data_IF_112920824215
#
_entry.id   IF_112920824215
#
_cell.length_a   1.000
_cell.length_b   1.000
_cell.length_c   1.000
_cell.angle_alpha   90.00
_cell.angle_beta   90.00
_cell.angle_gamma   90.00
#
_symmetry.space_group_name_H-M   'P 1'
#
loop_
_entity.id
_entity.type
_entity.pdbx_description
1 polymer ?
#
# COMPACT_ATOMS: atom_id res chain seq x y z
N UNK A 1 10.04 31.94 -7.84
CA UNK A 1 10.82 31.42 -8.78
C UNK A 1 11.84 29.80 -8.94
N UNK A 2 11.28 28.42 -8.68
CA UNK A 2 12.31 27.88 -7.39
C UNK A 2 13.25 27.19 -8.69
N UNK A 3 13.30 27.59 -10.31
CA UNK A 3 14.39 26.97 -10.94
C UNK A 3 15.55 27.24 -10.57
N UNK A 4 15.71 28.98 -10.34
CA UNK A 4 17.64 29.27 -9.58
C UNK A 4 17.94 28.56 -8.64
N UNK A 5 17.29 27.76 -7.56
CA UNK A 5 17.32 27.40 -6.14
C UNK A 5 17.81 25.59 -6.62
N UNK A 6 16.74 24.92 -7.37
CA UNK A 6 17.16 23.68 -8.00
C UNK A 6 18.34 23.66 -8.72
N UNK A 7 18.89 24.40 -9.83
CA UNK A 7 20.07 24.34 -10.38
C UNK A 7 21.24 24.84 -9.73
N UNK A 8 21.38 25.45 -8.32
CA UNK A 8 22.14 25.72 -7.15
C UNK A 8 22.15 24.61 -6.45
N UNK A 9 21.26 23.55 -6.27
CA UNK A 9 21.19 22.35 -5.79
C UNK A 9 21.85 21.10 -6.59
N UNK A 10 21.51 20.99 -7.78
CA UNK A 10 22.21 20.12 -8.46
C UNK A 10 23.95 20.18 -8.62
N UNK A 11 24.18 21.43 -8.84
CA UNK A 11 26.14 21.90 -8.94
C UNK A 11 26.16 21.58 -7.49
N UNK A 12 25.78 21.50 -6.60
CA UNK A 12 26.22 21.45 -5.39
C UNK A 12 26.51 19.50 -5.21
N UNK A 13 25.51 18.48 -6.16
CA UNK A 13 25.61 17.51 -5.75
C UNK A 13 26.68 17.15 -6.41
N UNK A 14 26.58 17.32 -7.76
CA UNK A 14 27.52 17.34 -8.31
C UNK A 14 29.36 17.71 -8.78
N UNK A 15 29.72 18.66 -7.37
CA UNK A 15 30.33 19.17 -6.92
C UNK A 15 30.85 18.53 -5.55
N UNK A 16 30.12 18.13 -5.46
CA UNK A 16 30.23 17.44 -3.68
C UNK A 16 29.97 15.91 -3.55
N UNK A 17 30.73 14.95 -4.29
CA UNK A 17 30.52 13.59 -4.21
C UNK A 17 30.73 13.21 -2.71
N UNK A 18 30.85 12.14 -2.42
CA UNK A 18 31.40 11.37 -1.34
C UNK A 18 32.45 11.73 -1.10
N UNK A 19 33.64 12.10 0.18
CA UNK A 19 34.75 12.79 0.54
C UNK A 19 35.61 11.23 1.16
N UNK A 20 34.78 10.52 1.49
CA UNK A 20 35.21 9.46 2.49
C UNK A 20 34.98 9.99 3.89
N UNK A 21 34.27 8.95 4.26
CA UNK A 21 33.76 9.21 5.80
C UNK A 21 32.54 7.93 6.31
N UNK A 22 32.60 7.87 7.75
CA UNK A 22 31.32 7.41 8.39
C UNK A 22 29.95 6.97 7.35
N UNK A 23 29.43 6.38 7.23
CA UNK A 23 27.98 6.04 6.65
C UNK A 23 27.90 5.72 5.43
N UNK A 24 29.01 4.93 4.65
CA UNK A 24 29.13 5.24 3.33
C UNK A 24 27.21 4.26 2.48
N UNK A 25 27.29 3.30 3.16
CA UNK A 25 25.79 2.36 2.74
C UNK A 25 24.60 3.14 3.26
N UNK A 26 24.65 4.14 4.15
CA UNK A 26 23.15 5.05 4.08
C UNK A 26 23.59 6.02 3.15
N UNK A 27 24.75 6.83 2.88
CA UNK A 27 25.45 7.80 1.74
C UNK A 27 24.79 7.53 0.54
N UNK A 28 24.99 6.01 -0.08
CA UNK A 28 24.65 5.27 -1.56
C UNK A 28 23.56 4.78 -1.19
N UNK A 29 22.47 4.29 -0.20
CA UNK A 29 20.98 4.39 -0.55
C UNK A 29 20.53 6.39 -0.64
N UNK A 30 21.08 7.40 0.30
CA UNK A 30 20.92 8.57 -0.07
C UNK A 30 20.50 8.82 -1.35
N UNK A 31 21.64 8.80 -2.30
CA UNK A 31 22.07 9.19 -3.44
C UNK A 31 20.97 8.43 -4.51
N UNK A 32 20.92 6.98 -4.23
CA UNK A 32 20.09 6.53 -4.86
C UNK A 32 18.27 7.33 -5.03
N UNK A 33 17.93 7.50 -3.58
CA UNK A 33 16.58 8.40 -3.36
C UNK A 33 17.03 9.78 -4.07
N UNK A 34 18.00 10.64 -4.39
CA UNK A 34 17.70 11.53 -4.99
C UNK A 34 17.84 11.71 -6.26
N UNK A 35 18.46 10.30 -6.78
CA UNK A 35 18.79 10.45 -8.33
C UNK A 35 16.95 10.05 -8.70
N UNK A 36 16.74 9.26 -8.02
CA UNK A 36 15.38 8.66 -8.33
C UNK A 36 14.01 9.91 -8.84
N UNK A 37 14.12 10.74 -8.09
CA UNK A 37 13.26 11.76 -7.86
C UNK A 37 13.83 12.65 -8.71
N UNK A 38 15.50 12.84 -9.37
CA UNK A 38 15.67 14.19 -9.87
C UNK A 38 15.31 13.32 -11.59
N UNK A 39 15.65 12.16 -12.17
CA UNK A 39 14.97 11.45 -13.42
C UNK A 39 13.35 11.66 -13.38
N UNK A 40 12.40 11.93 -12.18
CA UNK A 40 11.40 12.02 -12.46
C UNK A 40 11.47 13.59 -12.90
N UNK A 41 11.68 14.40 -12.27
CA UNK A 41 11.63 15.77 -12.43
C UNK A 41 12.24 16.18 -13.66
N UNK A 42 13.36 15.32 -14.54
CA UNK A 42 14.05 15.60 -15.28
C UNK A 42 12.84 14.90 -16.64
N UNK A 43 11.94 14.45 -16.31
CA UNK A 43 10.83 13.25 -17.61
C UNK A 43 12.16 12.17 -18.22
N UNK A 44 13.28 11.72 -17.44
CA UNK A 44 14.18 10.91 -18.25
C UNK A 44 14.62 10.28 -17.07
N UNK A 45 14.47 8.79 -17.56
CA UNK A 45 14.36 7.37 -16.52
C UNK A 45 15.12 6.44 -17.40
N UNK A 46 16.73 6.61 -17.55
CA UNK A 46 17.92 5.97 -17.97
C UNK A 46 17.69 4.35 -17.36
N UNK A 47 17.35 3.30 -18.64
CA UNK A 47 17.37 1.90 -17.85
C UNK A 47 18.90 1.95 -16.99
N UNK A 48 19.85 2.28 -17.54
CA UNK A 48 21.25 1.75 -16.91
C UNK A 48 22.06 3.04 -16.81
N UNK A 49 21.40 4.08 -15.82
CA UNK A 49 22.31 5.17 -15.24
C UNK A 49 23.43 4.99 -15.28
N UNK A 50 24.34 6.15 -15.29
CA UNK A 50 26.05 5.67 -14.90
C UNK A 50 26.67 5.72 -13.52
N UNK A 51 26.11 6.90 -12.20
CA UNK A 51 25.73 6.82 -11.52
C UNK A 51 25.77 5.44 -10.44
N UNK A 52 24.75 4.94 -11.18
CA UNK A 52 23.73 3.44 -10.89
C UNK A 52 24.60 2.24 -10.51
N UNK A 53 25.60 2.22 -12.05
CA UNK A 53 26.56 1.10 -12.57
C UNK A 53 27.97 1.33 -11.98
N UNK A 54 27.98 2.89 -11.29
CA UNK A 54 29.67 2.91 -10.28
C UNK A 54 29.21 2.35 -9.20
N UNK A 55 28.17 2.93 -8.55
CA UNK A 55 27.72 2.23 -6.71
C UNK A 55 27.20 0.65 -7.25
N UNK A 56 27.16 0.09 -8.34
CA UNK A 56 26.84 -1.43 -7.97
C UNK A 56 28.34 -2.05 -8.34
N UNK A 57 29.02 -1.27 -9.14
CA UNK A 57 30.67 -1.81 -9.06
C UNK A 57 31.17 -2.02 -7.85
N UNK A 58 31.30 -0.32 -6.90
CA UNK A 58 31.86 -0.47 -6.04
C UNK A 58 30.93 -1.14 -4.93
N UNK A 59 30.24 -1.59 -4.45
CA UNK A 59 29.36 -2.49 -3.52
C UNK A 59 29.60 -3.95 -3.84
N UNK A 60 29.63 -4.39 -5.31
CA UNK A 60 30.69 -5.30 -5.91
C UNK A 60 31.64 -6.01 -5.23
N UNK A 61 32.05 -5.32 -5.08
CA UNK A 61 34.17 -5.00 -4.42
C UNK A 61 34.41 -5.37 -2.50
N UNK A 62 32.84 -5.17 -2.40
CA UNK A 62 32.57 -4.93 -0.86
C UNK A 62 32.09 -6.43 -0.12
N UNK A 63 31.19 -6.90 -1.44
CA UNK A 63 30.52 -8.27 -0.64
C UNK A 63 31.15 -9.18 -0.21
N UNK A 64 30.77 -10.03 0.63
CA UNK A 64 31.75 -10.87 1.34
C UNK A 64 30.79 -12.09 0.64
N UNK A 65 31.31 -13.24 0.93
CA UNK A 65 30.99 -14.44 -0.40
C UNK A 65 29.53 -15.20 0.38
N UNK A 66 29.41 -14.87 1.87
CA UNK A 66 28.01 -15.05 2.06
C UNK A 66 26.72 -14.05 1.64
N UNK A 67 27.19 -13.16 1.06
CA UNK A 67 26.66 -11.94 0.26
C UNK A 67 26.20 -11.07 1.55
N UNK A 68 27.30 -10.81 2.70
CA UNK A 68 27.00 -9.66 3.43
C UNK A 68 27.68 -8.62 3.07
N UNK A 69 27.23 -7.03 3.44
CA UNK A 69 28.30 -6.17 3.11
C UNK A 69 28.60 -5.69 4.51
N UNK A 70 29.64 -5.63 4.75
CA UNK A 70 30.53 -5.61 6.38
C UNK A 70 30.52 -4.26 6.76
N UNK A 71 30.56 -4.06 7.78
CA UNK A 71 30.46 -2.03 8.41
C UNK A 71 32.65 -2.09 8.10
N UNK A 72 33.23 -2.97 8.01
CA UNK A 72 34.74 -2.89 7.86
C UNK A 72 35.02 -2.78 6.65
N UNK A 73 34.50 -2.94 5.78
CA UNK A 73 34.73 -2.28 3.65
C UNK A 73 35.12 -0.68 4.20
N UNK A 74 34.39 -0.45 4.66
CA UNK A 74 34.06 1.33 4.18
C UNK A 74 33.98 1.95 5.72
N UNK A 75 34.49 1.26 6.61
CA UNK A 75 34.50 1.76 8.31
C UNK A 75 33.20 2.80 8.93
N UNK A 76 32.26 1.83 8.25
CA UNK A 76 30.91 2.17 9.00
C UNK A 76 30.24 2.10 10.37
N UNK A 77 29.67 2.47 11.04
CA UNK A 77 29.40 2.72 12.44
C UNK A 77 28.19 1.78 13.04
N UNK A 78 27.40 1.37 11.82
CA UNK A 78 25.88 0.36 11.83
C UNK A 78 26.62 -1.18 11.87
N UNK A 79 25.71 -2.01 12.26
CA UNK A 79 25.95 -3.22 12.08
C UNK A 79 26.13 -4.18 10.49
N UNK A 80 26.89 -5.20 10.40
CA UNK A 80 26.83 -5.59 9.19
C UNK A 80 25.47 -5.99 8.74
N UNK A 81 23.99 -6.15 9.38
CA UNK A 81 22.84 -6.31 8.87
C UNK A 81 22.17 -5.42 8.26
N UNK A 82 22.68 -4.14 9.03
CA UNK A 82 22.17 -2.86 8.41
C UNK A 82 22.77 -2.46 7.24
N UNK A 83 24.24 -2.44 7.45
CA UNK A 83 24.60 -1.78 6.49
C UNK A 83 24.11 -2.63 4.80
N UNK A 84 24.02 -4.32 4.85
CA UNK A 84 23.18 -4.83 4.13
C UNK A 84 21.72 -4.31 3.59
N UNK A 85 21.03 -3.74 4.70
CA UNK A 85 19.63 -3.73 4.41
C UNK A 85 19.80 -2.56 3.26
N UNK A 86 21.17 -1.28 3.58
CA UNK A 86 21.23 -0.23 2.80
C UNK A 86 21.58 -0.05 1.70
N UNK A 87 22.68 -1.47 0.76
CA UNK A 87 23.19 -1.56 0.15
C UNK A 87 22.27 -2.61 -0.71
N UNK A 88 21.28 -3.55 -0.49
CA UNK A 88 20.08 -4.43 -0.76
C UNK A 88 18.91 -3.06 -1.32
N UNK A 89 18.76 -1.78 -0.51
CA UNK A 89 17.74 -1.07 -1.09
C UNK A 89 18.48 0.21 -2.31
N UNK A 90 19.69 0.03 -1.91
CA UNK A 90 20.50 0.71 -3.30
C UNK A 90 20.42 0.08 -4.77
N UNK A 91 20.42 -1.77 -4.62
CA UNK A 91 20.98 -2.12 -5.69
C UNK A 91 19.39 -2.55 -6.21
N UNK A 92 18.27 -2.46 -5.49
CA UNK A 92 17.12 -3.00 -5.96
C UNK A 92 16.38 -1.91 -6.23
N UNK A 93 17.07 -0.42 -6.27
CA UNK A 93 16.30 1.16 -6.82
C UNK A 93 14.97 1.05 -5.74
N UNK A 94 14.67 0.94 -4.32
CA UNK A 94 14.04 0.85 -3.83
C UNK A 94 12.86 2.05 -3.87
N UNK A 95 13.49 3.27 -3.87
CA UNK A 95 12.62 4.51 -3.76
C UNK A 95 12.16 4.95 -5.76
N UNK A 96 13.13 4.26 -6.69
CA UNK A 96 12.77 4.30 -8.37
C UNK A 96 11.26 3.37 -8.35
N UNK A 97 11.83 2.40 -7.64
CA UNK A 97 10.43 1.64 -7.62
C UNK A 97 9.07 2.13 -7.38
N UNK A 98 9.40 2.47 -5.99
CA UNK A 98 8.65 2.85 -4.61
C UNK A 98 7.70 4.02 -5.70
N UNK A 99 8.24 4.79 -6.42
CA UNK A 99 8.32 5.95 -7.46
C UNK A 99 7.35 5.74 -8.61
N UNK A 100 8.03 4.15 -9.29
CA UNK A 100 7.43 3.61 -10.57
C UNK A 100 5.94 3.19 -10.25
N UNK A 101 5.96 2.93 -9.24
CA UNK A 101 4.41 2.37 -8.57
C UNK A 101 3.31 3.27 -8.49
N UNK A 102 4.01 4.50 -7.96
CA UNK A 102 3.49 5.87 -7.54
C UNK A 102 3.04 6.31 -8.77
N UNK A 103 3.36 6.35 -10.24
CA UNK A 103 3.58 7.08 -11.48
C UNK A 103 2.65 6.05 -12.28
N UNK A 104 2.39 4.75 -12.29
CA UNK A 104 1.28 3.86 -12.56
C UNK A 104 0.03 4.13 -11.57
N UNK A 105 0.12 4.63 -10.51
CA UNK A 105 -1.35 4.58 -9.69
C UNK A 105 -0.83 6.32 -9.11
N UNK A 106 -1.74 6.79 -9.18
CA UNK A 106 -1.87 8.30 -8.73
C UNK A 106 -0.22 9.80 -9.06
N UNK A 107 -0.60 10.13 -10.03
CA UNK A 107 -0.64 11.47 -9.79
C UNK A 107 -0.54 12.67 -8.90
N UNK A 108 0.37 12.84 -7.95
CA UNK A 108 0.13 13.46 -6.75
C UNK A 108 0.27 14.79 -7.24
N UNK A 109 -0.75 15.64 -6.40
CA UNK A 109 -0.56 16.86 -5.85
C UNK A 109 -0.75 17.98 -6.52
N UNK A 110 -1.61 18.48 -6.59
CA UNK A 110 -2.82 19.71 -7.25
C UNK A 110 -1.97 20.58 -7.86
N UNK A 111 -1.21 19.77 -8.74
CA UNK A 111 -0.78 20.55 -10.39
C UNK A 111 -1.43 19.92 -11.30
N UNK A 112 -2.00 20.31 -12.20
CA UNK A 112 -3.03 19.88 -13.03
C UNK A 112 -2.61 19.10 -13.71
N UNK A 113 -3.09 17.79 -14.64
CA UNK A 113 -3.19 16.86 -15.76
C UNK A 113 -2.46 17.80 -16.98
N UNK A 114 -1.36 16.83 -17.34
CA UNK A 114 -0.98 17.26 -18.90
C UNK A 114 -2.26 17.60 -19.15
N UNK A 115 -2.21 18.63 -20.43
CA UNK A 115 -3.70 19.00 -21.66
C UNK A 115 -3.25 17.97 -22.41
N UNK A 116 -2.77 17.13 -22.18
CA UNK A 116 -3.67 15.72 -23.58
C UNK A 116 -3.37 14.45 -22.78
N UNK A 117 -4.52 13.86 -22.38
CA UNK A 117 -4.75 12.46 -21.83
C UNK A 117 -5.54 11.84 -23.03
N UNK A 118 -5.07 11.94 -24.42
CA UNK A 118 -5.73 11.26 -26.00
C UNK A 118 -5.11 9.68 -25.94
N UNK A 119 -4.07 9.91 -24.68
CA UNK A 119 -3.84 8.22 -24.60
C UNK A 119 -4.49 7.46 -23.29
N UNK A 120 -5.53 7.77 -22.55
CA UNK A 120 -6.03 7.08 -22.41
C UNK A 120 -6.63 6.21 -22.84
N UNK A 121 -6.23 4.48 -22.43
CA UNK A 121 -6.01 3.00 -22.94
C UNK A 121 -7.81 3.17 -23.25
N UNK A 122 -8.21 2.68 -24.18
CA UNK A 122 -9.45 2.04 -25.09
C UNK A 122 -9.52 1.17 -24.21
N UNK A 123 -10.27 1.05 -23.03
CA UNK A 123 -10.85 -0.48 -22.70
C UNK A 123 -12.00 -0.32 -23.10
N UNK A 124 -12.61 -1.10 -24.48
CA UNK A 124 -14.00 -1.32 -24.64
C UNK A 124 -15.18 -0.12 -24.38
N UNK A 125 -15.45 0.88 -25.11
CA UNK A 125 -16.84 1.53 -25.25
C UNK A 125 -17.32 2.62 -23.96
N UNK A 126 -16.25 2.47 -23.14
CA UNK A 126 -17.21 3.20 -21.89
C UNK A 126 -15.98 3.98 -21.30
N UNK A 127 -16.00 5.35 -21.00
CA UNK A 127 -15.09 6.21 -20.28
C UNK A 127 -15.10 6.12 -18.77
N UNK A 128 -14.26 5.00 -17.89
CA UNK A 128 -14.29 4.68 -16.39
C UNK A 128 -13.87 6.16 -16.27
N UNK A 129 -14.14 6.21 -14.99
CA UNK A 129 -13.88 7.63 -13.73
C UNK A 129 -12.30 7.48 -13.38
N UNK A 130 -11.39 8.11 -13.61
CA UNK A 130 -10.27 7.99 -12.70
C UNK A 130 -9.84 7.66 -11.10
N UNK A 131 -11.56 7.63 -10.72
CA UNK A 131 -11.75 7.08 -9.07
C UNK A 131 -11.85 5.58 -9.55
N UNK A 132 -12.61 4.83 -10.03
CA UNK A 132 -13.04 3.77 -10.46
C UNK A 132 -11.79 2.75 -11.18
N UNK A 133 -11.05 3.85 -11.88
CA UNK A 133 -9.69 3.38 -12.22
C UNK A 133 -8.67 2.30 -11.28
N UNK A 134 -8.45 3.31 -10.52
CA UNK A 134 -7.74 3.45 -8.80
C UNK A 134 -8.54 2.42 -7.92
N UNK A 135 -9.46 2.34 -8.08
CA UNK A 135 -10.26 0.99 -7.08
C UNK A 135 -9.91 -0.68 -7.52
N UNK A 136 -10.19 -0.53 -9.11
CA UNK A 136 -10.25 -1.65 -9.99
C UNK A 136 -8.65 -2.49 -9.75
N UNK A 137 -7.72 -0.98 -9.89
CA UNK A 137 -6.29 -1.85 -9.57
C UNK A 137 -5.99 -2.10 -8.78
N UNK A 138 -6.30 -1.22 -7.38
CA UNK A 138 -6.31 -1.73 -5.92
C UNK A 138 -6.73 -3.32 -5.76
N UNK A 139 -8.09 -3.84 -5.68
CA UNK A 139 -8.57 -4.69 -6.02
C UNK A 139 -7.72 -6.21 -6.53
N UNK A 140 -7.25 -5.34 -7.84
CA UNK A 140 -6.12 -6.74 -8.78
C UNK A 140 -5.43 -6.59 -7.90
N UNK A 141 -4.55 -5.66 -7.32
CA UNK A 141 -3.15 -5.84 -6.22
C UNK A 141 -3.45 -6.99 -5.24
N UNK A 142 -4.67 -6.37 -5.03
CA UNK A 142 -5.08 -7.30 -3.37
C UNK A 142 -5.18 -8.81 -3.68
N UNK A 143 -5.97 -9.42 -5.01
CA UNK A 143 -6.04 -10.82 -5.57
C UNK A 143 -4.56 -11.20 -5.88
N UNK A 144 -4.00 -10.48 -6.40
CA UNK A 144 -2.50 -10.99 -7.08
C UNK A 144 -1.16 -11.83 -6.04
N UNK A 145 -1.88 -11.99 -4.54
CA UNK A 145 -0.61 -12.12 -3.45
C UNK A 145 0.29 -11.58 -3.07
N UNK A 146 0.59 -10.22 -4.25
CA UNK A 146 1.36 -9.83 -3.98
C UNK A 146 1.37 -8.53 -2.93
N UNK A 147 1.88 -9.12 -1.28
CA UNK A 147 1.25 -8.40 -0.20
C UNK A 147 1.69 -6.83 -0.53
N UNK A 148 0.46 -5.64 -0.11
CA UNK A 148 0.66 -4.08 -0.10
C UNK A 148 1.17 -4.20 1.23
N UNK A 149 2.76 -4.05 1.86
CA UNK A 149 2.90 -3.78 2.95
C UNK A 149 2.70 -2.60 3.43
N UNK A 150 3.45 -2.58 5.00
CA UNK A 150 3.05 -1.08 5.61
C UNK A 150 2.22 0.02 4.90
N UNK A 151 2.47 0.53 3.71
CA UNK A 151 1.50 1.56 3.18
C UNK A 151 -0.06 1.46 2.52
N UNK A 152 -0.48 -0.07 2.73
CA UNK A 152 -1.69 -0.60 2.82
C UNK A 152 -2.82 0.66 3.42
N UNK A 153 -2.59 1.19 4.63
CA UNK A 153 -3.46 2.03 5.29
C UNK A 153 -3.86 3.52 5.07
N UNK A 154 -2.80 3.70 4.27
CA UNK A 154 -3.06 5.31 3.55
C UNK A 154 -3.93 5.22 2.16
N UNK A 155 -3.57 3.96 1.84
CA UNK A 155 -3.74 3.79 0.58
C UNK A 155 -5.26 3.57 0.52
N UNK A 156 -6.06 2.66 1.67
CA UNK A 156 -7.67 2.46 2.20
C UNK A 156 -8.45 3.52 2.35
N UNK A 157 -7.34 4.62 2.89
CA UNK A 157 -8.13 6.06 3.38
C UNK A 157 -8.83 6.43 2.21
N UNK A 158 -7.81 6.19 1.14
CA UNK A 158 -8.14 7.14 -0.22
C UNK A 158 -9.07 6.56 -1.18
N UNK A 159 -9.08 5.11 -0.81
CA UNK A 159 -10.07 3.68 -2.09
C UNK A 159 -11.39 4.50 -1.40
N UNK A 160 -12.28 4.97 -2.68
CA UNK A 160 -13.78 5.04 -3.03
C UNK A 160 -14.22 4.40 -3.77
N UNK A 161 -15.35 3.11 -3.53
CA UNK A 161 -15.88 2.75 -4.05
C UNK A 161 -16.62 3.78 -5.19
N UNK A 162 -16.89 3.05 -6.34
CA UNK A 162 -17.39 3.79 -7.47
C UNK A 162 -19.08 4.51 -7.51
N UNK A 163 -19.00 5.60 -7.71
CA UNK A 163 -20.30 5.74 -7.56
C UNK A 163 -21.40 5.31 -8.76
N UNK A 164 -20.67 4.71 -9.76
CA UNK A 164 -21.52 3.77 -10.50
C UNK A 164 -22.64 2.43 -9.98
N UNK A 165 -23.42 2.37 -9.51
CA UNK A 165 -24.13 0.98 -8.74
C UNK A 165 -23.96 0.19 -9.41
N UNK A 166 -23.49 -0.43 -10.76
CA UNK A 166 -23.23 -1.99 -11.34
C UNK A 166 -21.69 -2.14 -10.95
N UNK A 167 -20.66 -0.73 -11.36
CA UNK A 167 -19.55 -1.17 -10.96
C UNK A 167 -19.36 -1.47 -9.19
N UNK A 168 -20.24 -0.50 -8.50
CA UNK A 168 -19.82 -0.71 -7.14
C UNK A 168 -20.84 -1.94 -6.71
N UNK A 169 -21.34 -2.61 -7.06
CA UNK A 169 -21.81 -4.03 -6.68
C UNK A 169 -21.03 -5.18 -7.40
N UNK A 170 -20.26 -4.95 -8.17
CA UNK A 170 -19.23 -5.93 -8.43
C UNK A 170 -17.69 -5.57 -7.42
N UNK A 171 -17.54 -4.57 -7.46
CA UNK A 171 -16.44 -4.14 -6.16
C UNK A 171 -16.52 -4.17 -4.81
N UNK A 172 -18.10 -4.19 -4.61
CA UNK A 172 -18.50 -4.80 -2.77
C UNK A 172 -18.30 -6.00 -2.94
N UNK A 173 -19.12 -7.11 -3.98
CA UNK A 173 -18.75 -8.41 -4.18
C UNK A 173 -17.49 -9.29 -4.44
N UNK A 174 -16.94 -8.39 -5.05
CA UNK A 174 -15.09 -8.84 -5.16
C UNK A 174 -14.35 -8.90 -3.61
N UNK A 175 -14.64 -7.40 -2.68
CA UNK A 175 -14.18 -7.56 -1.15
C UNK A 175 -14.69 -8.20 -0.47
N UNK A 176 -15.96 -8.23 -0.95
CA UNK A 176 -16.49 -9.98 0.41
C UNK A 176 -15.99 -11.23 -0.29
N UNK A 177 -15.53 -11.62 -1.23
CA UNK A 177 -14.57 -12.83 -1.77
C UNK A 177 -12.95 -12.87 -0.79
N UNK A 178 -12.65 -11.31 -1.03
CA UNK A 178 -11.28 -11.20 -0.55
C UNK A 178 -11.47 -11.11 0.95
N UNK A 179 -12.59 -11.19 1.78
CA UNK A 179 -12.59 -11.20 3.30
C UNK A 179 -12.16 -12.61 3.79
N UNK A 180 -12.96 -12.78 2.58
CA UNK A 180 -13.34 -15.04 2.60
C UNK A 180 -12.42 -16.04 2.49
N UNK A 181 -11.46 -15.53 1.74
CA UNK A 181 -10.57 -16.41 0.96
C UNK A 181 -9.37 -15.41 0.75
N UNK A 182 -8.86 -14.04 1.33
CA UNK A 182 -7.50 -13.29 0.48
C UNK A 182 -6.85 -13.60 1.88
N UNK A 183 -5.68 -13.24 0.94
CA UNK A 183 -4.56 -13.22 2.32
C UNK A 183 -4.93 -12.31 3.68
N UNK A 184 -4.50 -12.30 4.64
CA UNK A 184 -4.44 -11.79 6.11
C UNK A 184 -4.27 -10.22 5.50
N UNK A 185 -3.63 -9.58 4.73
CA UNK A 185 -3.62 -8.37 4.84
C UNK A 185 -5.08 -7.91 3.48
N UNK A 186 -5.13 -8.56 2.57
CA UNK A 186 -6.49 -8.47 2.24
C UNK A 186 -7.95 -8.33 2.68
N UNK A 187 -7.78 -9.71 3.82
CA UNK A 187 -8.95 -9.39 4.57
C UNK A 187 -9.24 -7.84 5.08
N UNK A 188 -7.95 -7.41 6.49
CA UNK A 188 -8.42 -6.88 6.71
C UNK A 188 -8.53 -5.62 6.00
N UNK A 189 -8.33 -5.26 5.02
CA UNK A 189 -8.34 -4.22 3.45
C UNK A 189 -9.96 -4.47 3.19
N UNK A 190 -10.59 -5.58 3.02
CA UNK A 190 -12.12 -5.57 2.66
C UNK A 190 -13.19 -5.43 4.25
N UNK A 191 -12.28 -5.96 5.17
CA UNK A 191 -13.24 -5.64 5.93
C UNK A 191 -13.47 -4.06 5.96
N UNK A 192 -12.43 -3.27 6.47
CA UNK A 192 -12.53 -1.66 6.21
C UNK A 192 -13.46 -0.96 5.73
N UNK A 193 -13.49 -1.43 4.07
CA UNK A 193 -14.18 -0.82 2.57
C UNK A 193 -15.11 -1.13 2.75
N UNK A 194 -15.89 -2.66 3.22
CA UNK A 194 -17.18 -2.90 3.32
C UNK A 194 -17.98 -2.33 4.23
N UNK A 195 -17.30 -1.99 5.21
CA UNK A 195 -18.45 -0.86 6.21
C UNK A 195 -18.63 0.33 5.46
N UNK A 196 -17.94 0.98 4.39
CA UNK A 196 -17.96 2.30 3.55
C UNK A 196 -18.87 2.14 2.27
N UNK A 197 -19.46 0.59 1.65
CA UNK A 197 -20.63 0.47 0.84
C UNK A 197 -21.67 1.09 1.17
N UNK A 198 -22.17 1.07 2.68
CA UNK A 198 -23.46 1.31 3.01
C UNK A 198 -24.45 -0.15 2.24
N UNK A 199 -24.16 -0.80 2.32
CA UNK A 199 -24.38 -2.32 1.90
C UNK A 199 -24.69 -3.13 2.97
N UNK A 200 -26.20 -3.16 3.56
CA UNK A 200 -26.49 -4.26 4.51
C UNK A 200 -26.38 -5.56 4.01
N UNK A 201 -26.41 -5.97 3.06
CA UNK A 201 -25.93 -7.68 2.37
C UNK A 201 -24.62 -8.01 2.82
N UNK A 202 -23.72 -7.37 3.40
CA UNK A 202 -22.59 -7.81 3.64
C UNK A 202 -22.57 -7.77 4.97
N UNK A 203 -23.55 -7.41 5.96
CA UNK A 203 -23.28 -7.96 7.24
C UNK A 203 -22.95 -9.10 7.75
N UNK A 204 -23.66 -10.08 6.74
CA UNK A 204 -23.07 -11.28 7.20
C UNK A 204 -21.73 -12.09 6.87
N UNK A 205 -21.38 -11.63 6.31
CA UNK A 205 -19.57 -11.48 5.67
C UNK A 205 -18.48 -11.09 6.77
N UNK A 206 -19.30 -9.40 7.02
CA UNK A 206 -18.89 -8.93 8.28
C UNK A 206 -18.63 -9.58 9.58
N UNK A 207 -19.63 -10.11 9.85
CA UNK A 207 -20.38 -10.85 11.10
C UNK A 207 -18.98 -12.57 10.71
N UNK A 208 -19.00 -13.25 10.20
CA UNK A 208 -17.74 -14.22 9.96
C UNK A 208 -16.72 -13.66 10.05
N UNK A 209 -16.30 -12.62 9.72
CA UNK A 209 -14.94 -12.08 9.63
C UNK A 209 -14.73 -11.77 11.15
N UNK A 210 -15.37 -11.25 12.59
CA UNK A 210 -15.65 -11.22 13.54
C UNK A 210 -14.92 -12.28 14.50
N UNK A 211 -14.79 -13.96 13.26
CA UNK A 211 -14.30 -15.30 14.08
C UNK A 211 -12.62 -15.34 13.42
N UNK A 212 -12.46 -14.29 12.43
CA UNK A 212 -10.88 -14.50 11.70
C UNK A 212 -10.09 -14.99 12.83
N UNK A 213 -8.51 -15.24 12.50
CA UNK A 213 -7.75 -15.83 12.63
C UNK A 213 -6.54 -14.86 13.20
N UNK A 214 -6.49 -13.80 12.16
CA UNK A 214 -5.65 -12.67 12.07
C UNK A 214 -6.96 -11.18 13.13
N UNK A 215 -5.88 -11.11 13.87
CA UNK A 215 -6.58 -10.38 15.26
C UNK A 215 -6.99 -9.06 14.87
N UNK A 216 -6.52 -8.21 13.73
CA UNK A 216 -7.05 -6.97 13.17
C UNK A 216 -8.06 -6.94 12.61
N UNK A 217 -8.56 -8.62 11.95
CA UNK A 217 -9.88 -8.74 11.67
C UNK A 217 -11.15 -8.31 11.85
N UNK A 218 -11.29 -8.51 13.22
CA UNK A 218 -12.31 -8.73 13.60
C UNK A 218 -12.41 -7.44 14.10
N UNK A 219 -11.51 -6.51 14.68
CA UNK A 219 -11.48 -5.29 14.75
C UNK A 219 -12.38 -4.24 14.05
N UNK A 220 -11.77 -4.92 12.65
CA UNK A 220 -11.92 -3.76 11.63
C UNK A 220 -13.40 -4.52 11.22
N UNK A 221 -14.10 -5.53 11.32
CA UNK A 221 -16.00 -5.87 11.00
C UNK A 221 -16.40 -5.17 11.82
N UNK A 222 -15.57 -5.29 13.30
CA UNK A 222 -16.80 -4.33 14.04
C UNK A 222 -16.68 -3.30 14.12
N UNK A 223 -16.16 -2.15 13.74
CA UNK A 223 -16.23 -0.86 13.34
C UNK A 223 -17.03 -1.04 12.26
N UNK A 224 -16.81 -1.44 11.07
CA UNK A 224 -17.75 -1.71 10.13
C UNK A 224 -19.00 -2.11 10.27
N UNK A 225 -19.35 -3.01 11.13
CA UNK A 225 -21.00 -3.27 11.72
C UNK A 225 -21.20 -2.17 12.41
N UNK A 226 -20.50 -1.47 13.27
CA UNK A 226 -20.99 -0.18 13.94
C UNK A 226 -21.68 0.86 13.21
N UNK A 227 -20.76 1.07 11.71
CA UNK A 227 -20.54 1.95 10.59
C UNK A 227 -22.07 1.58 10.10
N UNK A 228 -22.23 0.24 9.78
CA UNK A 228 -23.32 -0.12 8.60
C UNK A 228 -24.62 -0.12 9.50
N UNK A 229 -24.64 -0.13 10.81
CA UNK A 229 -25.99 -0.25 11.90
C UNK A 229 -26.11 1.09 12.14
N UNK A 230 -24.85 2.19 12.15
CA UNK A 230 -24.95 2.82 13.38
C UNK A 230 -25.16 3.00 14.65
N UNK A 231 -24.73 1.74 15.06
CA UNK A 231 -24.88 1.27 16.12
C UNK A 231 -23.38 2.07 17.19
N UNK A 232 -23.17 3.22 16.93
CA UNK A 232 -21.74 4.10 17.12
C UNK A 232 -21.15 3.68 18.98
N UNK A 233 -22.10 3.75 19.27
CA UNK A 233 -21.95 4.03 20.89
C UNK A 233 -21.88 2.17 21.05
N UNK A 234 -22.05 1.36 20.03
CA UNK A 234 -21.87 -0.30 20.88
C UNK A 234 -19.92 -0.33 20.96
N UNK A 235 -19.66 -1.38 22.04
CA UNK A 235 -17.82 -1.43 22.16
C UNK A 235 -17.41 -2.10 21.21
N UNK A 236 -16.34 -1.36 21.38
CA UNK A 236 -15.22 -1.98 20.23
C UNK A 236 -14.38 -2.71 20.61
N UNK A 237 -14.12 -3.75 19.86
CA UNK A 237 -13.56 -4.91 19.83
C UNK A 237 -11.75 -4.51 19.53
N UNK A 238 -11.15 -4.77 20.37
CA UNK A 238 -9.59 -4.59 20.52
C UNK A 238 -8.80 -5.58 19.55
N UNK A 239 -7.89 -5.11 19.36
CA UNK A 239 -7.09 -6.38 18.29
C UNK A 239 -6.91 -7.25 19.81
N UNK A 240 -6.57 -7.60 20.72
CA UNK A 240 -5.97 -8.79 21.67
C UNK A 240 -7.84 -8.71 22.13
N UNK A 241 -8.98 -8.96 21.60
CA UNK A 241 -10.13 -9.40 22.18
C UNK A 241 -9.98 -11.26 22.40
N UNK A 242 -10.75 -11.36 23.59
CA UNK A 242 -10.61 -12.86 24.01
C UNK A 242 -11.47 -13.17 23.35
N UNK A 243 -11.45 -14.65 23.01
CA UNK A 243 -12.63 -15.35 22.09
C UNK A 243 -14.11 -15.29 22.81
N UNK A 244 -14.29 -15.34 24.14
CA UNK A 244 -15.33 -14.98 24.25
C UNK A 244 -16.00 -13.00 24.31
N UNK A 245 -15.49 -12.60 23.94
CA UNK A 245 -16.03 -11.18 23.20
C UNK A 245 -15.89 -11.24 22.47
N UNK A 246 -15.46 -11.77 21.19
CA UNK A 246 -15.75 -12.21 19.81
C UNK A 246 -16.89 -12.84 19.45
N UNK A 247 -17.52 -13.97 20.44
CA UNK A 247 -18.52 -14.86 20.51
C UNK A 247 -19.55 -13.69 20.32
N UNK A 248 -19.43 -13.12 21.74
CA UNK A 248 -20.96 -11.96 22.59
C UNK A 248 -21.39 -10.92 20.94
N UNK A 249 -19.74 -10.52 20.15
CA UNK A 249 -20.40 -9.33 19.07
C UNK A 249 -21.25 -9.97 18.24
N UNK A 250 -20.45 -11.30 17.74
CA UNK A 250 -21.10 -12.35 16.34
C UNK A 250 -22.28 -12.76 17.36
N UNK A 251 -22.61 -12.93 18.59
CA UNK A 251 -24.43 -13.15 18.98
C UNK A 251 -25.34 -11.89 18.78
N UNK A 252 -24.56 -10.42 19.28
CA UNK A 252 -25.05 -9.25 19.17
C UNK A 252 -25.51 -8.53 17.77
N UNK A 253 -24.63 -8.82 17.11
CA UNK A 253 -24.45 -8.46 15.48
C UNK A 253 -25.55 -9.18 14.63
N UNK A 254 -25.83 -11.30 15.04
CA UNK A 254 -26.41 -11.56 14.55
C UNK A 254 -28.22 -11.44 14.78
N UNK A 255 -28.12 -10.99 15.85
CA UNK A 255 -29.59 -10.71 16.78
C UNK A 255 -30.00 -8.89 15.96
N UNK A 256 -29.10 -8.72 16.28
CA UNK A 256 -29.45 -7.32 15.15
C UNK A 256 -29.48 -7.33 13.80
N UNK A 257 -28.75 -8.35 13.05
CA UNK A 257 -29.53 -8.47 11.67
C UNK A 257 -30.30 -9.33 11.28
N UNK A 258 -31.07 -10.43 11.95
CA UNK A 258 -32.06 -10.85 12.22
C UNK A 258 -33.29 -9.60 12.61
N UNK A 259 -33.38 -9.13 13.49
CA UNK A 259 -34.01 -8.05 13.57
C UNK A 259 -34.39 -7.03 12.37
N UNK A 260 -33.35 -6.56 11.70
CA UNK A 260 -33.77 -6.10 10.34
C UNK A 260 -34.02 -7.18 8.73
N UNK A 261 -33.48 -8.48 8.74
CA UNK A 261 -33.94 -9.46 8.22
C UNK A 261 -34.18 -10.75 8.76
N UNK A 262 -35.45 -11.31 9.25
CA UNK A 262 -36.15 -12.05 10.01
C UNK A 262 -35.73 -13.71 9.20
N UNK A 263 -35.63 -13.29 7.89
CA UNK A 263 -35.80 -14.61 6.80
C UNK A 263 -34.37 -15.20 6.76
N UNK A 264 -33.85 -14.22 7.34
CA UNK A 264 -32.20 -14.56 7.09
C UNK A 264 -31.30 -16.00 7.70
N UNK A 265 -30.70 -16.80 7.51
CA UNK A 265 -30.58 -18.24 8.19
C UNK A 265 -28.94 -17.69 7.70
N UNK A 266 -28.29 -17.82 9.20
CA UNK A 266 -27.08 -18.26 9.24
C UNK A 266 -26.65 -19.54 8.79
N UNK A 267 -26.02 -19.58 8.51
CA UNK A 267 -24.94 -21.00 8.15
C UNK A 267 -24.00 -21.10 8.97
N UNK A 268 -23.98 -22.21 9.77
CA UNK A 268 -22.99 -22.45 10.76
C UNK A 268 -21.44 -23.44 9.90
N UNK A 269 -20.58 -22.79 9.66
CA UNK A 269 -19.67 -23.06 9.32
C UNK A 269 -18.70 -24.00 10.13
#
# INVERSE_FOLDING_TARGET
DLEGIIKAAERYHESHGFTGGYWYYYWRYSQERYESFREIQAGRQPKSPNWYNDGVLELSRFQEADGRWPQSAMADFYSDDICSCFAILYLIRSTQKAIGQLDEGIAFGGYGLPKDVSSIRHVGNRIVSDADASAQDLLKMLEQEDGLGGQLEWQLNQMQLSPDPVARREQVSRLARLLSHGTYTARRVAAKLLGRSEDLDQVPVLIDALSDEDPYVPQLAEESLRLLSRKLSHPRLEVASEPAQRKSAIEYWKKWYLGLRPDYVFIAR
#
